data_IF_591865295289
#
_entry.id   IF_591865295289
#
_cell.length_a   1.000
_cell.length_b   1.000
_cell.length_c   1.000
_cell.angle_alpha   90.00
_cell.angle_beta   90.00
_cell.angle_gamma   90.00
#
_symmetry.space_group_name_H-M   'P 1'
#
loop_
_entity.id
_entity.type
_entity.pdbx_description
1 polymer ?
#
# COMPACT_ATOMS: atom_id res chain seq x y z
N UNK A 1 -7.21 51.41 -10.36
CA UNK A 1 -5.86 50.43 -9.69
C UNK A 1 -6.78 49.54 -8.86
N UNK A 2 -6.96 48.38 -9.41
CA UNK A 2 -7.42 47.44 -8.22
C UNK A 2 -6.73 46.13 -9.30
N UNK A 3 -6.05 45.22 -9.12
CA UNK A 3 -5.09 43.92 -9.24
C UNK A 3 -4.91 43.49 -8.52
N UNK A 4 -5.78 42.74 -6.83
CA UNK A 4 -5.53 41.63 -6.30
C UNK A 4 -5.96 40.39 -6.26
N UNK A 5 -6.26 39.99 -7.20
CA UNK A 5 -7.34 38.68 -7.19
C UNK A 5 -6.51 37.48 -8.00
N UNK A 6 -5.81 37.91 -9.47
CA UNK A 6 -5.09 36.64 -9.67
C UNK A 6 -3.43 35.82 -8.98
N UNK A 7 -2.98 36.54 -7.42
CA UNK A 7 -2.13 36.25 -6.93
C UNK A 7 -2.38 34.99 -6.05
N UNK A 8 -4.06 35.01 -5.01
CA UNK A 8 -4.74 33.97 -4.39
C UNK A 8 -5.30 32.54 -4.51
N UNK A 9 -4.98 32.38 -6.47
CA UNK A 9 -5.12 31.40 -7.19
C UNK A 9 -3.95 30.16 -7.09
N UNK A 10 -2.71 30.95 -7.18
CA UNK A 10 -1.56 30.25 -7.51
C UNK A 10 -0.83 29.66 -6.65
N UNK A 11 -1.35 29.71 -5.43
CA UNK A 11 -0.77 29.11 -3.95
C UNK A 11 -1.11 28.28 -3.47
N UNK A 12 -2.24 27.39 -3.93
CA UNK A 12 -2.94 26.25 -3.51
C UNK A 12 -2.85 25.22 -3.77
N UNK A 13 -1.63 25.16 -5.13
CA UNK A 13 -1.03 24.34 -5.65
C UNK A 13 0.23 23.49 -5.17
N UNK A 14 0.82 23.92 -3.71
CA UNK A 14 2.19 23.90 -3.63
C UNK A 14 1.81 22.74 -2.19
N UNK A 15 0.61 22.41 -1.63
CA UNK A 15 0.22 21.57 -0.76
C UNK A 15 0.43 20.02 -1.74
N UNK A 16 1.68 19.70 -2.31
CA UNK A 16 2.06 18.54 -3.06
C UNK A 16 2.17 17.44 -2.27
N UNK A 17 1.72 16.52 -2.00
CA UNK A 17 2.02 15.77 -1.29
C UNK A 17 3.23 14.58 -1.43
N UNK A 18 4.34 15.44 -0.54
CA UNK A 18 5.65 14.85 -0.44
C UNK A 18 5.05 13.55 0.85
N UNK A 19 4.57 12.13 0.66
CA UNK A 19 5.07 11.57 1.03
C UNK A 19 5.98 11.69 2.10
N UNK A 20 6.26 11.41 3.65
CA UNK A 20 7.31 11.59 4.70
C UNK A 20 8.00 10.57 4.31
N UNK A 21 8.95 10.03 3.50
CA UNK A 21 10.19 9.09 3.68
C UNK A 21 10.71 9.34 5.04
N UNK A 22 10.64 7.62 5.50
CA UNK A 22 10.91 7.66 6.92
C UNK A 22 12.24 6.87 6.55
N UNK A 23 13.83 7.41 7.12
CA UNK A 23 15.15 6.95 6.93
C UNK A 23 14.85 5.78 7.84
N UNK A 24 14.89 4.60 7.46
CA UNK A 24 14.86 3.05 7.60
C UNK A 24 16.64 2.65 7.83
N UNK A 25 17.45 2.23 9.25
CA UNK A 25 18.32 2.04 8.97
C UNK A 25 18.70 0.78 8.31
N UNK A 26 20.22 0.82 7.27
CA UNK A 26 20.24 0.05 7.05
C UNK A 26 19.90 -1.59 7.71
N UNK A 27 19.96 -2.47 6.81
CA UNK A 27 19.68 -4.12 7.46
C UNK A 27 21.02 -4.78 7.41
N UNK A 28 21.18 -5.33 8.54
CA UNK A 28 22.93 -5.75 8.49
C UNK A 28 22.88 -6.97 7.74
N UNK A 29 24.00 -7.19 7.34
CA UNK A 29 24.11 -8.34 6.11
C UNK A 29 24.31 -9.64 6.70
N UNK A 30 24.41 -10.75 5.69
CA UNK A 30 23.64 -11.91 6.18
C UNK A 30 24.67 -12.58 7.18
N UNK A 31 26.02 -11.63 6.91
CA UNK A 31 27.55 -11.84 7.56
C UNK A 31 27.64 -11.26 8.87
N UNK A 32 26.58 -10.65 9.34
CA UNK A 32 26.83 -9.70 10.79
C UNK A 32 25.88 -10.90 11.88
N UNK A 33 26.61 -10.98 13.07
CA UNK A 33 26.51 -11.83 14.16
C UNK A 33 24.85 -11.88 13.73
N UNK A 34 24.13 -12.97 14.57
CA UNK A 34 22.89 -13.49 14.75
C UNK A 34 22.50 -12.66 15.42
N UNK A 35 22.27 -12.25 16.73
CA UNK A 35 21.91 -11.45 17.58
C UNK A 35 21.54 -10.68 17.42
N UNK A 36 23.07 -9.89 16.30
CA UNK A 36 22.16 -8.25 15.84
C UNK A 36 21.19 -8.59 14.81
N UNK A 37 21.42 -9.44 13.62
CA UNK A 37 20.13 -9.55 12.61
C UNK A 37 19.01 -9.54 13.35
N UNK A 38 18.64 -10.67 14.50
CA UNK A 38 17.54 -11.02 15.26
C UNK A 38 16.60 -9.78 16.22
N UNK A 39 18.07 -9.06 16.34
CA UNK A 39 17.21 -8.01 16.98
C UNK A 39 16.99 -6.91 16.08
N UNK A 40 17.59 -6.49 14.84
CA UNK A 40 17.01 -5.93 13.58
C UNK A 40 15.25 -6.01 13.14
N UNK A 41 15.50 -7.49 13.05
CA UNK A 41 13.85 -8.45 12.59
C UNK A 41 12.88 -7.98 13.78
N UNK A 42 13.39 -8.77 14.98
CA UNK A 42 12.18 -8.19 15.98
C UNK A 42 11.73 -6.26 15.93
N UNK A 43 12.53 -5.76 15.73
CA UNK A 43 12.47 -4.09 16.06
C UNK A 43 11.59 -3.61 15.10
N UNK A 44 11.98 -3.91 13.30
CA UNK A 44 11.75 -3.33 12.15
C UNK A 44 10.90 -4.88 11.63
N UNK A 45 10.33 -5.55 11.91
CA UNK A 45 8.97 -6.64 11.44
C UNK A 45 7.96 -6.06 11.11
N UNK A 46 7.38 -6.31 9.84
CA UNK A 46 5.99 -5.69 9.92
C UNK A 46 4.92 -6.28 10.90
N UNK A 47 4.13 -5.20 11.59
CA UNK A 47 3.03 -5.76 12.48
C UNK A 47 1.83 -5.76 12.08
N UNK A 48 1.25 -4.40 11.36
CA UNK A 48 0.09 -4.49 10.90
C UNK A 48 0.16 -3.12 9.77
N UNK A 49 -1.16 -4.23 8.43
CA UNK A 49 -1.63 -3.25 7.67
C UNK A 49 -2.65 -2.75 7.73
N UNK A 50 -2.10 -1.38 7.11
CA UNK A 50 -3.44 -0.45 7.45
C UNK A 50 -3.87 0.16 5.97
N UNK A 51 -4.74 0.17 5.81
CA UNK A 51 -5.61 0.39 4.62
C UNK A 51 -6.79 0.90 4.49
N UNK A 52 -7.66 1.08 3.19
CA UNK A 52 -9.24 1.80 3.23
C UNK A 52 -9.94 0.96 2.55
N UNK A 53 -10.86 -0.11 3.08
CA UNK A 53 -11.75 -0.74 2.22
C UNK A 53 -12.40 0.37 1.31
N UNK A 54 -13.24 0.35 0.51
CA UNK A 54 -13.83 1.32 -0.22
C UNK A 54 -14.74 0.63 -1.48
N UNK A 55 -16.42 0.67 -0.54
CA UNK A 55 -17.50 0.03 -0.81
C UNK A 55 -18.02 0.65 -2.30
N UNK A 56 -18.41 0.85 -3.13
CA UNK A 56 -19.33 0.91 -3.78
C UNK A 56 -20.55 0.48 -4.17
N UNK A 57 -21.66 1.43 -3.80
CA UNK A 57 -23.21 0.96 -3.97
C UNK A 57 -23.27 1.95 -5.44
N UNK A 58 -23.88 0.29 -5.93
CA UNK A 58 -24.86 0.91 -6.87
C UNK A 58 -25.82 1.54 -7.10
N UNK A 59 -26.71 2.48 -7.85
CA UNK A 59 -27.72 2.90 -7.82
C UNK A 59 -29.18 2.39 -7.29
N UNK A 60 -28.95 1.12 -7.69
CA UNK A 60 -30.24 0.13 -7.19
C UNK A 60 -29.54 -0.46 -6.24
N UNK A 61 -29.26 0.14 -4.64
CA UNK A 61 -28.85 -0.68 -3.31
C UNK A 61 -28.14 -1.86 -3.73
N UNK A 62 -27.92 -2.43 -4.93
CA UNK A 62 -26.29 -3.49 -4.65
C UNK A 62 -25.09 -3.32 -4.50
N UNK A 63 -24.47 -3.98 -4.11
CA UNK A 63 -22.80 -3.99 -3.76
C UNK A 63 -22.12 -4.14 -5.20
N UNK A 64 -21.58 -3.48 -6.07
CA UNK A 64 -20.56 -3.39 -7.04
C UNK A 64 -19.59 -3.93 -6.99
N UNK A 65 -18.90 -3.17 -6.11
CA UNK A 65 -16.75 -3.47 -5.87
C UNK A 65 -16.61 -3.44 -4.52
N UNK A 66 -16.05 -4.10 -4.04
CA UNK A 66 -15.05 -3.87 -2.85
C UNK A 66 -13.28 -3.65 -3.50
N UNK A 67 -13.15 -2.46 -2.85
CA UNK A 67 -11.22 -2.26 -3.22
C UNK A 67 -10.90 -2.31 -1.90
N UNK A 68 -9.91 -3.30 -1.82
CA UNK A 68 -8.91 -2.48 -0.41
C UNK A 68 -7.46 -1.84 -1.19
N UNK A 69 -7.25 -1.12 -0.29
CA UNK A 69 -5.95 -0.63 -0.66
C UNK A 69 -5.22 -0.41 0.86
N UNK A 70 -3.78 -1.42 0.55
CA UNK A 70 -3.57 -1.22 1.76
C UNK A 70 -2.37 0.59 1.71
N UNK A 71 -2.03 1.57 2.76
CA UNK A 71 -1.63 2.66 2.65
C UNK A 71 -0.83 2.73 2.89
N UNK A 72 -0.41 1.84 4.04
CA UNK A 72 0.79 2.02 4.67
C UNK A 72 0.78 0.56 5.92
N UNK A 73 2.28 0.04 6.36
CA UNK A 73 2.78 -0.81 7.19
C UNK A 73 3.12 0.03 8.21
N UNK A 74 2.67 -0.46 9.31
CA UNK A 74 3.20 -0.04 11.05
C UNK A 74 4.61 -1.35 11.22
N UNK A 75 5.66 -0.95 11.56
CA UNK A 75 7.13 -1.81 11.81
C UNK A 75 6.72 -1.90 12.75
N UNK A 76 6.97 -2.78 13.71
CA UNK A 76 7.14 -3.48 15.42
C UNK A 76 7.71 -2.43 16.31
N UNK A 77 8.91 -1.20 15.59
CA UNK A 77 9.03 -0.33 16.45
C UNK A 77 8.12 1.03 16.94
N UNK A 78 6.85 0.50 15.93
CA UNK A 78 6.09 1.44 16.00
C UNK A 78 6.02 2.56 14.84
N UNK A 79 7.43 2.70 14.16
CA UNK A 79 7.01 3.30 13.00
C UNK A 79 6.32 3.02 11.60
N UNK A 80 5.89 4.06 10.83
CA UNK A 80 4.30 4.20 10.20
C UNK A 80 5.64 4.17 8.58
N UNK A 81 5.21 3.06 7.80
CA UNK A 81 6.01 3.46 6.35
C UNK A 81 4.83 3.50 4.98
N UNK A 82 4.63 4.77 4.43
CA UNK A 82 4.09 4.56 3.95
C UNK A 82 4.18 4.71 2.02
N UNK A 83 5.71 4.63 2.49
CA UNK A 83 6.21 4.64 0.96
C UNK A 83 7.50 3.62 0.62
N UNK A 84 6.56 2.51 -0.37
CA UNK A 84 7.08 0.88 -0.08
C UNK A 84 8.90 1.32 -0.38
N UNK A 85 9.37 2.37 -1.01
CA UNK A 85 11.02 3.14 -1.19
C UNK A 85 11.93 2.92 -0.25
N UNK A 86 11.33 3.38 0.79
CA UNK A 86 12.21 3.04 2.21
C UNK A 86 12.16 2.16 2.68
N UNK A 87 11.69 0.84 2.09
CA UNK A 87 11.79 -0.61 2.55
C UNK A 87 12.59 -1.35 1.78
N UNK A 88 13.19 -0.49 0.71
CA UNK A 88 14.06 -1.27 0.08
C UNK A 88 15.34 -1.49 0.56
N UNK A 89 15.98 -0.63 1.57
CA UNK A 89 16.88 -0.64 2.37
C UNK A 89 16.58 -1.55 3.63
N UNK A 90 15.67 -2.17 3.47
CA UNK A 90 15.46 -3.08 5.15
C UNK A 90 15.61 -4.37 4.19
N UNK A 91 15.17 -4.58 2.53
CA UNK A 91 14.94 -5.74 2.01
C UNK A 91 16.63 -6.25 1.40
N UNK A 92 17.39 -5.33 1.02
CA UNK A 92 18.15 -5.25 0.22
C UNK A 92 18.20 -5.06 -1.35
N UNK A 93 19.17 -4.75 -2.09
CA UNK A 93 18.92 -5.06 -3.69
C UNK A 93 18.57 -5.60 -4.76
N UNK A 94 19.67 -7.48 -4.04
CA UNK A 94 19.12 -8.46 -4.58
C UNK A 94 17.66 -8.86 -4.36
N UNK A 95 16.59 -8.31 -3.29
CA UNK A 95 15.34 -9.59 -2.95
C UNK A 95 14.14 -9.50 -4.21
N UNK A 96 13.65 -10.31 -4.69
CA UNK A 96 12.55 -10.38 -5.64
C UNK A 96 11.62 -9.12 -5.06
N UNK A 97 11.59 -8.77 -4.06
CA UNK A 97 10.03 -7.26 -3.34
C UNK A 97 11.03 -5.66 -4.88
N UNK A 98 12.38 -5.74 -4.94
CA UNK A 98 12.41 -4.62 -6.25
C UNK A 98 11.58 -4.33 -6.98
N UNK A 99 11.29 -5.59 -7.86
CA UNK A 99 10.56 -5.73 -8.67
C UNK A 99 8.99 -5.13 -8.81
N UNK A 100 8.45 -5.64 -7.45
CA UNK A 100 7.44 -4.97 -6.98
C UNK A 100 7.30 -3.82 -6.38
N UNK A 101 8.25 -3.42 -5.87
CA UNK A 101 8.33 -1.89 -5.79
C UNK A 101 8.40 -0.75 -6.44
N UNK A 102 9.10 -1.16 -7.30
CA UNK A 102 9.09 -0.26 -8.52
C UNK A 102 7.74 -0.24 -9.51
N UNK A 103 7.12 -1.59 -9.91
CA UNK A 103 5.99 -1.42 -10.57
C UNK A 103 4.94 -0.62 -9.44
N UNK A 104 5.03 -0.09 -7.95
CA UNK A 104 4.40 0.27 -7.30
C UNK A 104 4.41 1.44 -7.46
N UNK A 105 5.62 2.21 -7.15
CA UNK A 105 5.88 3.70 -7.17
C UNK A 105 5.83 3.92 -8.51
N UNK A 106 5.81 3.55 -10.22
CA UNK A 106 5.48 3.83 -11.52
C UNK A 106 4.10 3.90 -11.15
N UNK A 107 3.39 3.02 -11.13
CA UNK A 107 1.71 2.86 -11.10
C UNK A 107 1.70 4.16 -10.03
N UNK A 108 1.83 4.68 -8.92
CA UNK A 108 1.85 5.21 -8.11
C UNK A 108 1.94 6.43 -8.74
N UNK A 109 2.87 6.95 -9.33
CA UNK A 109 3.47 8.54 -9.97
C UNK A 109 2.80 8.57 -11.04
N UNK A 110 2.14 7.83 -11.93
CA UNK A 110 1.24 7.29 -13.23
C UNK A 110 -0.35 8.00 -12.59
N UNK A 111 -0.46 7.43 -11.78
CA UNK A 111 -1.66 7.72 -11.35
C UNK A 111 -1.75 9.03 -10.35
N UNK A 112 -1.24 9.92 -9.69
CA UNK A 112 -1.18 10.93 -8.98
C UNK A 112 -0.80 12.01 -10.50
N UNK A 113 0.12 11.28 -11.10
CA UNK A 113 0.53 12.53 -12.28
C UNK A 113 -0.94 12.62 -12.84
N UNK A 114 -1.59 11.86 -13.07
CA UNK A 114 -3.03 11.80 -13.89
C UNK A 114 -3.69 12.60 -13.28
N UNK A 115 -4.13 12.18 -12.24
CA UNK A 115 -4.99 12.72 -10.94
C UNK A 115 -4.91 14.42 -11.09
N UNK A 116 -3.34 14.84 -10.39
CA UNK A 116 -2.88 16.00 -10.44
C UNK A 116 -2.97 16.61 -12.00
N UNK A 117 -2.65 16.12 -12.65
CA UNK A 117 -2.13 16.73 -14.51
C UNK A 117 -3.32 17.11 -14.41
N UNK A 118 -4.71 16.31 -14.46
CA UNK A 118 -6.04 16.25 -14.16
C UNK A 118 -6.67 17.49 -13.59
N UNK A 119 -6.63 17.65 -12.47
CA UNK A 119 -7.16 18.62 -11.32
C UNK A 119 -6.35 20.04 -12.09
N UNK A 120 -4.96 19.93 -12.19
CA UNK A 120 -4.49 21.67 -12.83
C UNK A 120 -5.16 21.69 -14.22
N UNK A 121 -4.88 21.04 -15.04
CA UNK A 121 -6.08 21.11 -16.20
C UNK A 121 -7.29 21.88 -16.48
N UNK A 122 -7.74 21.20 -14.99
CA UNK A 122 -9.23 21.08 -15.18
C UNK A 122 -9.62 22.59 -14.75
N UNK A 123 -8.55 23.19 -13.51
CA UNK A 123 -8.63 24.36 -12.73
C UNK A 123 -8.19 26.00 -14.43
N UNK A 124 -7.36 25.24 -15.10
CA UNK A 124 -7.00 26.29 -16.45
C UNK A 124 -7.51 26.75 -16.73
N UNK A 125 -8.22 25.31 -17.17
CA UNK A 125 -9.73 25.30 -18.55
C UNK A 125 -10.65 26.11 -17.88
N UNK A 126 -10.87 26.34 -16.66
CA UNK A 126 -11.78 26.55 -15.97
C UNK A 126 -11.91 28.44 -16.01
N UNK A 127 -10.52 28.44 -15.70
CA UNK A 127 -9.82 30.03 -15.64
C UNK A 127 -10.51 30.51 -17.06
N UNK A 128 -9.86 30.06 -18.07
CA UNK A 128 -10.30 30.49 -19.08
C UNK A 128 -11.50 30.61 -19.70
N UNK A 129 -12.18 29.66 -19.57
CA UNK A 129 -13.46 29.88 -20.10
C UNK A 129 -14.29 31.10 -19.31
N UNK A 130 -13.84 31.28 -17.62
CA UNK A 130 -14.56 32.41 -16.79
C UNK A 130 -13.90 33.66 -17.75
N UNK A 131 -12.48 33.41 -18.22
CA UNK A 131 -12.24 35.00 -18.95
C UNK A 131 -12.81 35.46 -19.88
N UNK A 132 -13.12 34.05 -20.80
CA UNK A 132 -13.83 34.36 -22.02
C UNK A 132 -15.33 35.00 -21.88
N UNK A 133 -15.92 34.56 -21.07
CA UNK A 133 -17.37 34.73 -20.61
C UNK A 133 -17.08 36.62 -19.93
N UNK A 134 -16.53 36.57 -19.26
CA UNK A 134 -16.17 38.31 -18.77
C UNK A 134 -15.46 39.11 -19.94
N UNK A 135 -14.84 39.22 -20.40
CA UNK A 135 -14.91 39.62 -21.92
C UNK A 135 -15.29 39.39 -23.70
N UNK A 136 -16.50 38.13 -22.84
CA UNK A 136 -17.67 38.59 -24.50
C UNK A 136 -18.32 39.78 -24.34
N UNK A 137 -17.74 40.24 -25.52
CA UNK A 137 -18.56 41.46 -26.21
C UNK A 137 -19.76 40.92 -27.01
N UNK A 138 -21.13 41.31 -27.36
CA UNK A 138 -22.21 40.71 -27.74
C UNK A 138 -22.13 39.35 -29.16
N UNK A 139 -20.95 39.16 -29.66
CA UNK A 139 -20.96 38.21 -30.69
C UNK A 139 -20.62 36.54 -30.05
N UNK A 140 -20.69 36.22 -29.54
CA UNK A 140 -21.06 35.11 -28.68
C UNK A 140 -19.52 34.22 -28.62
N UNK A 141 -19.86 33.31 -28.15
CA UNK A 141 -18.85 32.14 -27.75
C UNK A 141 -17.52 31.78 -28.38
N UNK A 142 -16.78 32.72 -28.26
CA UNK A 142 -15.42 32.37 -29.33
C UNK A 142 -14.65 31.25 -29.08
N UNK A 143 -13.59 30.78 -30.20
CA UNK A 143 -12.44 29.77 -29.85
C UNK A 143 -12.15 30.31 -28.65
N UNK A 144 -11.64 31.15 -27.33
CA UNK A 144 -10.77 30.71 -26.26
C UNK A 144 -11.51 29.76 -25.02
N UNK A 145 -13.47 30.11 -25.38
CA UNK A 145 -14.18 29.38 -24.55
C UNK A 145 -14.05 28.01 -24.51
N UNK A 146 -13.99 27.64 -26.17
CA UNK A 146 -14.25 26.17 -26.63
C UNK A 146 -12.73 25.41 -26.05
N UNK A 147 -11.61 26.31 -26.30
CA UNK A 147 -10.28 25.79 -25.70
C UNK A 147 -9.99 25.82 -24.48
N UNK A 148 -10.82 26.43 -23.39
CA UNK A 148 -10.94 26.04 -21.70
C UNK A 148 -12.22 25.06 -21.73
N UNK A 149 -13.17 25.08 -22.03
CA UNK A 149 -13.99 23.74 -22.23
C UNK A 149 -13.19 22.68 -22.31
N UNK A 150 -12.55 22.30 -23.49
CA UNK A 150 -11.89 21.18 -24.12
C UNK A 150 -10.64 20.94 -22.84
N UNK A 151 -9.96 21.81 -22.59
CA UNK A 151 -8.56 21.51 -21.01
C UNK A 151 -9.60 20.90 -20.08
N UNK A 152 -10.58 21.91 -19.28
CA UNK A 152 -11.22 21.30 -18.31
C UNK A 152 -11.62 20.09 -18.70
N UNK A 153 -12.69 19.86 -19.74
CA UNK A 153 -13.44 18.26 -19.91
C UNK A 153 -12.39 17.28 -20.04
N UNK A 154 -10.79 17.81 -20.50
CA UNK A 154 -10.16 16.43 -20.83
C UNK A 154 -9.36 16.14 -19.12
N UNK A 155 -8.83 17.73 -18.63
CA UNK A 155 -8.43 17.13 -17.42
C UNK A 155 -9.13 16.59 -16.13
N UNK A 156 -10.84 16.60 -16.52
CA UNK A 156 -11.81 15.96 -15.80
C UNK A 156 -11.54 14.40 -16.40
N UNK A 157 -11.72 13.96 -17.31
CA UNK A 157 -11.83 12.82 -17.72
C UNK A 157 -9.66 11.86 -17.16
N UNK A 158 -8.73 12.85 -17.65
CA UNK A 158 -7.74 12.02 -17.01
C UNK A 158 -7.64 11.86 -15.37
N UNK A 159 -8.27 13.00 -14.65
CA UNK A 159 -8.53 12.66 -12.93
C UNK A 159 -9.45 11.35 -12.71
N UNK A 160 -10.34 10.94 -13.58
CA UNK A 160 -11.19 10.17 -13.54
C UNK A 160 -10.36 8.93 -14.00
N UNK A 161 -9.90 9.27 -14.90
CA UNK A 161 -9.21 7.83 -15.17
C UNK A 161 -7.45 6.88 -14.26
N UNK A 162 -7.24 8.35 -13.81
CA UNK A 162 -6.04 7.83 -12.79
C UNK A 162 -6.69 7.56 -11.66
N UNK A 163 -7.69 8.08 -11.33
CA UNK A 163 -8.62 7.73 -9.90
C UNK A 163 -8.84 6.22 -10.01
N UNK A 164 -9.99 6.14 -11.21
CA UNK A 164 -10.36 4.56 -11.04
C UNK A 164 -9.99 3.39 -12.22
N UNK A 165 -8.93 3.62 -13.40
CA UNK A 165 -8.29 2.72 -13.54
C UNK A 165 -7.44 2.20 -13.40
N UNK A 166 -6.50 2.80 -12.77
CA UNK A 166 -5.11 2.91 -11.95
C UNK A 166 -4.73 2.50 -10.48
N UNK A 167 -5.77 3.32 -9.81
CA UNK A 167 -5.98 3.26 -8.17
C UNK A 167 -5.97 1.51 -7.99
N UNK A 168 -6.84 0.96 -9.04
CA UNK A 168 -7.14 -0.67 -8.36
C UNK A 168 -5.61 -1.41 -8.61
N UNK A 169 -4.68 -1.31 -9.16
CA UNK A 169 -3.18 -1.63 -10.17
C UNK A 169 -1.94 -1.48 -8.82
N UNK A 170 -2.40 0.01 -8.60
CA UNK A 170 -1.27 0.49 -7.77
C UNK A 170 -1.57 -0.26 -6.33
N UNK A 171 -3.38 -0.23 -6.33
CA UNK A 171 -3.64 -0.91 -4.63
C UNK A 171 -2.54 -2.40 -4.43
N UNK A 172 -3.18 -3.22 -5.65
CA UNK A 172 -2.74 -4.57 -5.77
C UNK A 172 -1.12 -4.60 -5.61
N UNK A 173 -0.76 -3.77 -6.25
CA UNK A 173 0.89 -3.94 -6.46
C UNK A 173 1.58 -3.51 -5.05
N UNK A 174 0.99 -2.89 -4.05
CA UNK A 174 1.50 -2.34 -2.70
C UNK A 174 0.84 -3.65 -1.57
N UNK A 175 -0.34 -4.08 -1.95
CA UNK A 175 -0.46 -5.37 -1.16
C UNK A 175 0.52 -6.86 -1.41
N UNK A 176 0.87 -6.85 -2.23
CA UNK A 176 2.19 -7.66 -2.84
C UNK A 176 3.52 -7.79 -1.77
N UNK A 177 3.96 -6.44 -1.83
CA UNK A 177 4.78 -5.49 -1.51
C UNK A 177 4.69 -6.23 -0.26
N UNK A 178 3.52 -5.41 0.84
CA UNK A 178 3.37 -5.71 2.30
C UNK A 178 3.30 -6.80 2.56
N UNK A 179 2.45 -7.97 1.98
CA UNK A 179 2.55 -9.73 2.18
C UNK A 179 3.87 -10.35 1.74
N UNK A 180 4.59 -9.79 0.73
CA UNK A 180 5.81 -10.46 0.74
C UNK A 180 6.91 -10.03 1.68
N UNK A 181 6.92 -8.60 2.01
CA UNK A 181 7.72 -8.06 3.32
C UNK A 181 8.67 -8.81 4.15
N UNK A 182 7.75 -9.69 4.66
CA UNK A 182 8.11 -10.31 6.29
C UNK A 182 9.08 -11.53 5.82
N UNK A 183 9.02 -12.45 4.77
CA UNK A 183 9.44 -13.29 4.28
C UNK A 183 11.25 -12.89 3.26
N UNK A 184 10.75 -11.49 2.71
CA UNK A 184 11.63 -10.78 2.26
C UNK A 184 12.52 -10.49 3.34
N UNK A 185 12.19 -9.69 4.28
CA UNK A 185 13.21 -9.53 5.61
C UNK A 185 14.10 -10.51 6.08
N UNK A 186 13.09 -11.73 6.24
CA UNK A 186 13.85 -13.10 6.92
C UNK A 186 14.94 -13.39 5.72
N UNK A 187 14.46 -13.36 4.63
CA UNK A 187 15.04 -14.02 3.73
C UNK A 187 16.83 -13.33 3.31
N UNK A 188 16.58 -11.56 3.35
CA UNK A 188 18.18 -10.82 3.05
C UNK A 188 19.01 -11.25 4.26
N UNK A 189 18.05 -11.66 5.61
CA UNK A 189 19.39 -11.98 6.95
C UNK A 189 19.22 -13.42 7.17
N UNK A 190 19.07 -14.26 6.19
CA UNK A 190 19.24 -15.57 5.90
C UNK A 190 18.69 -16.08 7.39
N UNK A 191 17.32 -15.84 8.15
CA UNK A 191 16.94 -15.97 9.19
C UNK A 191 15.41 -17.01 8.64
N UNK A 192 15.64 -17.91 9.33
CA UNK A 192 14.03 -18.94 9.23
C UNK A 192 14.03 -19.03 10.14
N UNK A 193 12.15 -19.27 10.34
CA UNK A 193 11.69 -19.76 11.71
C UNK A 193 10.92 -20.82 11.85
N UNK A 194 11.01 -21.69 13.06
CA UNK A 194 10.40 -23.10 13.23
C UNK A 194 9.77 -22.34 14.82
N UNK A 195 8.12 -22.48 14.43
CA UNK A 195 7.71 -21.68 15.78
C UNK A 195 7.70 -20.32 16.04
N UNK A 196 8.08 -20.08 17.51
CA UNK A 196 8.37 -18.75 17.82
C UNK A 196 9.53 -18.46 17.75
N UNK A 197 10.76 -19.12 17.36
CA UNK A 197 12.18 -19.30 17.17
C UNK A 197 12.55 -18.57 15.81
N UNK A 198 13.42 -17.46 15.91
CA UNK A 198 14.37 -17.28 14.60
C UNK A 198 15.19 -18.51 14.99
N UNK A 199 16.09 -18.94 13.74
CA UNK A 199 17.11 -19.10 13.49
C UNK A 199 18.12 -18.97 11.96
N UNK A 200 19.29 -19.31 12.02
CA UNK A 200 20.31 -18.87 10.91
C UNK A 200 19.68 -20.20 10.14
N UNK A 201 19.53 -19.97 8.39
CA UNK A 201 19.08 -21.24 7.59
C UNK A 201 19.89 -21.93 7.71
N UNK A 202 21.63 -21.83 7.68
CA UNK A 202 22.05 -22.49 7.18
C UNK A 202 23.13 -23.23 8.50
N UNK A 203 22.46 -23.01 9.85
CA UNK A 203 23.00 -23.86 11.23
C UNK A 203 22.15 -25.09 10.72
N UNK A 204 22.75 -26.06 10.62
CA UNK A 204 22.71 -27.54 10.51
C UNK A 204 21.60 -27.90 11.79
N UNK A 205 20.68 -28.37 11.43
CA UNK A 205 19.81 -29.08 12.51
C UNK A 205 20.85 -29.44 13.77
N UNK A 206 20.39 -29.29 15.09
CA UNK A 206 21.01 -29.34 16.33
C UNK A 206 20.59 -31.01 15.87
N UNK A 207 21.84 -32.27 16.01
CA UNK A 207 20.94 -33.34 14.84
C UNK A 207 20.66 -33.89 16.13
N UNK A 208 19.60 -34.66 15.83
CA UNK A 208 18.33 -35.04 16.84
C UNK A 208 19.15 -36.15 17.31
N UNK A 209 19.18 -35.93 19.11
CA UNK A 209 19.35 -37.05 20.09
C UNK A 209 18.32 -38.24 19.96
N UNK A 210 18.49 -39.60 19.02
CA UNK A 210 17.95 -40.35 19.00
C UNK A 210 16.78 -40.39 19.88
N UNK A 211 15.39 -40.75 19.38
CA UNK A 211 14.34 -40.67 20.00
C UNK A 211 14.39 -41.47 21.09
N UNK A 212 13.84 -41.79 22.59
CA UNK A 212 13.96 -42.82 23.53
C UNK A 212 13.71 -43.66 22.93
N UNK A 213 13.76 -45.19 23.26
CA UNK A 213 13.09 -46.22 22.51
C UNK A 213 11.65 -46.03 22.93
N UNK A 214 10.71 -46.51 22.20
CA UNK A 214 9.34 -46.35 22.36
C UNK A 214 8.66 -47.30 23.85
N UNK A 215 8.47 -45.83 24.56
CA UNK A 215 7.60 -46.83 25.94
C UNK A 215 6.20 -47.63 24.69
N UNK A 216 6.26 -48.88 25.44
CA UNK A 216 4.91 -49.71 25.26
C UNK A 216 3.81 -49.06 25.35
N UNK A 217 2.69 -49.33 25.22
CA UNK A 217 1.67 -48.32 25.10
C UNK A 217 1.03 -49.30 26.23
N UNK A 218 0.66 -48.80 27.25
CA UNK A 218 -0.35 -49.39 28.05
C UNK A 218 -1.77 -49.28 27.66
N UNK A 219 -2.43 -50.60 27.69
CA UNK A 219 -3.57 -51.00 26.95
C UNK A 219 -4.89 -50.68 27.78
N UNK A 220 -4.72 -49.73 28.29
CA UNK A 220 -6.36 -49.17 29.38
C UNK A 220 -7.00 -47.81 29.04
N UNK A 221 -7.60 -48.28 27.95
CA UNK A 221 -8.88 -46.97 28.09
C UNK A 221 -9.87 -47.41 26.98
N UNK A 222 -10.92 -47.36 27.32
CA UNK A 222 -12.04 -48.13 26.75
C UNK A 222 -13.04 -46.76 26.95
N UNK A 223 -13.14 -46.55 24.91
CA UNK A 223 -14.31 -45.87 24.44
C UNK A 223 -14.95 -44.67 25.60
N UNK A 224 -14.45 -43.31 24.27
CA UNK A 224 -14.35 -42.29 24.30
C UNK A 224 -15.43 -41.84 22.99
N UNK A 225 -17.07 -41.72 22.93
CA UNK A 225 -17.70 -41.66 22.22
C UNK A 225 -17.32 -40.06 21.34
N UNK A 226 -17.30 -39.74 19.98
CA UNK A 226 -17.45 -38.42 19.55
C UNK A 226 -17.96 -37.32 19.88
N UNK A 227 -18.02 -35.81 20.06
CA UNK A 227 -18.47 -34.84 20.41
C UNK A 227 -19.56 -34.18 19.31
N UNK A 228 -20.83 -34.12 19.18
CA UNK A 228 -21.60 -33.34 17.52
C UNK A 228 -21.04 -31.68 17.42
N UNK A 229 -20.83 -32.36 16.04
CA UNK A 229 -20.61 -30.76 15.52
C UNK A 229 -21.73 -29.61 15.48
N UNK A 230 -21.31 -28.49 16.04
CA UNK A 230 -21.44 -27.59 15.72
C UNK A 230 -22.10 -27.16 14.31
N UNK A 231 -23.33 -26.24 13.94
CA UNK A 231 -23.86 -25.82 12.90
C UNK A 231 -22.96 -24.55 12.54
N UNK A 232 -22.86 -24.63 11.08
CA UNK A 232 -22.24 -23.21 10.64
C UNK A 232 -23.40 -22.31 10.68
N UNK A 233 -22.57 -21.06 10.84
CA UNK A 233 -23.58 -19.66 10.95
C UNK A 233 -22.62 -18.52 11.71
N UNK A 234 -21.54 -18.25 11.14
CA UNK A 234 -20.71 -17.04 12.17
C UNK A 234 -20.82 -16.12 11.04
N UNK A 235 -21.59 -14.71 11.25
CA UNK A 235 -20.95 -13.55 10.15
C UNK A 235 -19.70 -12.89 10.88
N UNK A 236 -18.76 -12.88 10.23
CA UNK A 236 -17.47 -12.36 10.80
C UNK A 236 -17.98 -10.54 10.79
N UNK A 237 -17.60 -9.72 11.46
CA UNK A 237 -17.81 -8.38 11.90
C UNK A 237 -16.25 -8.04 12.31
N UNK A 238 -15.87 -7.29 11.42
CA UNK A 238 -14.32 -6.99 11.60
C UNK A 238 -14.61 -5.60 11.90
N UNK A 239 -13.64 -5.21 13.39
CA UNK A 239 -13.27 -4.33 13.81
C UNK A 239 -11.88 -3.57 13.40
N UNK A 240 -11.74 -2.69 12.73
CA UNK A 240 -10.17 -2.21 12.50
C UNK A 240 -9.82 -1.07 13.51
N UNK A 241 -8.84 -1.73 14.66
CA UNK A 241 -8.01 -0.95 15.56
C UNK A 241 -6.46 -0.65 15.12
#
# INVERSE_FOLDING_TARGET
>A
MSVPRIALALSLTAAFGCSAHVPLPLAPPPAAPLAERVQYYNQYRPQATAGMARFTFGTFGGYSALQTSVDHVVLANGTVVSDPEDLLQTVGPDSPLVGSVRRASNAQAVASGLTWGGVAASVVGSILMLTSISSASYDGFGTPFWAGFGIALGGSIATGVGRWALGPSAAAAREAVYVGLDGAIRAHMSLCGTGDALRECNSAAPVATPPPPPVAPSQDSPWASPPPLPAAGATVSIHAR
#
